data_IF_892088149616
#
_entry.id   IF_892088149616
#
_cell.length_a   1.000
_cell.length_b   1.000
_cell.length_c   1.000
_cell.angle_alpha   90.00
_cell.angle_beta   90.00
_cell.angle_gamma   90.00
#
_symmetry.space_group_name_H-M   'P 1'
#
loop_
_entity.id
_entity.type
_entity.pdbx_description
1 polymer ?
#
# COMPACT_ATOMS: atom_id res chain seq x y z
N UNK A 1 22.36 -6.21 -8.00
CA UNK A 1 21.04 -5.86 -6.82
C UNK A 1 21.95 -5.98 -5.48
N UNK A 2 20.76 -4.95 -4.72
CA UNK A 2 21.23 -4.29 -3.73
C UNK A 2 21.80 -5.43 -2.33
N UNK A 3 21.31 -6.53 -2.37
CA UNK A 3 21.40 -7.59 -2.07
C UNK A 3 22.36 -8.72 -1.73
N UNK A 4 23.42 -8.55 -3.09
CA UNK A 4 24.41 -9.31 -3.24
C UNK A 4 25.67 -9.21 -2.49
N UNK A 5 25.77 -10.77 -1.49
CA UNK A 5 26.45 -10.52 -0.51
C UNK A 5 26.23 -10.11 1.05
N UNK A 6 24.96 -9.66 0.73
CA UNK A 6 24.29 -9.45 2.42
C UNK A 6 24.16 -10.85 3.26
N UNK A 7 24.40 -10.59 4.12
CA UNK A 7 24.21 -12.15 5.14
C UNK A 7 23.03 -11.59 6.23
N UNK A 8 22.19 -12.75 6.13
CA UNK A 8 21.16 -12.85 6.62
C UNK A 8 21.57 -12.22 8.52
N UNK A 9 20.65 -11.47 9.09
CA UNK A 9 20.90 -11.54 11.14
C UNK A 9 20.56 -13.06 11.53
N UNK A 10 21.78 -13.49 12.01
CA UNK A 10 21.15 -14.45 12.95
C UNK A 10 20.39 -14.31 14.23
N UNK A 11 18.63 -15.34 14.01
CA UNK A 11 17.63 -14.79 14.49
C UNK A 11 17.69 -14.37 16.17
N UNK A 12 18.95 -15.21 17.01
CA UNK A 12 19.42 -15.12 18.36
C UNK A 12 19.74 -13.24 18.20
N UNK A 13 20.03 -12.68 17.31
CA UNK A 13 20.50 -11.24 17.40
C UNK A 13 19.72 -10.35 16.50
N UNK A 14 18.27 -10.72 15.76
CA UNK A 14 17.76 -9.92 15.25
C UNK A 14 17.03 -8.74 16.51
N UNK A 15 16.64 -8.84 17.58
CA UNK A 15 16.40 -8.24 18.40
C UNK A 15 17.03 -6.86 18.87
N UNK A 16 18.30 -7.35 19.35
CA UNK A 16 19.65 -6.42 19.13
C UNK A 16 20.19 -5.78 18.36
N UNK A 17 19.89 -6.24 17.27
CA UNK A 17 20.28 -5.57 15.82
C UNK A 17 19.43 -4.30 15.53
N UNK A 18 17.72 -4.53 15.35
CA UNK A 18 16.58 -3.76 15.40
C UNK A 18 16.95 -2.80 16.54
N UNK A 19 17.34 -3.09 17.82
CA UNK A 19 17.34 -1.89 18.67
C UNK A 19 18.40 -1.03 18.23
N UNK A 20 19.73 -1.18 18.23
CA UNK A 20 20.69 -1.16 17.58
C UNK A 20 20.76 0.20 16.46
N UNK A 21 20.04 -0.23 15.49
CA UNK A 21 19.66 0.29 13.84
C UNK A 21 18.28 1.49 14.41
N UNK A 22 17.00 1.75 15.18
CA UNK A 22 16.70 2.44 15.67
C UNK A 22 16.51 3.59 16.19
N UNK A 23 17.63 3.39 17.10
CA UNK A 23 18.48 4.03 18.13
C UNK A 23 19.52 5.19 17.78
N UNK A 24 19.64 4.58 16.23
CA UNK A 24 20.56 5.66 15.31
C UNK A 24 19.41 6.49 15.06
N UNK A 25 20.41 7.85 14.42
CA UNK A 25 20.07 9.22 13.83
C UNK A 25 20.05 8.24 12.37
N UNK A 26 19.07 9.06 11.31
CA UNK A 26 18.90 8.87 10.21
C UNK A 26 19.80 9.83 9.28
N UNK A 27 20.47 8.82 8.22
CA UNK A 27 21.25 9.68 7.36
C UNK A 27 20.47 10.99 6.44
N UNK A 28 21.20 11.79 5.96
CA UNK A 28 20.41 13.29 5.64
C UNK A 28 19.73 12.65 4.24
N UNK A 29 18.78 12.21 4.19
CA UNK A 29 18.35 11.44 2.71
C UNK A 29 16.89 11.99 2.58
N UNK A 30 16.32 11.50 2.03
CA UNK A 30 14.81 11.96 1.81
C UNK A 30 14.43 10.17 2.32
N UNK A 31 13.31 10.01 3.33
CA UNK A 31 12.97 9.19 4.44
C UNK A 31 11.73 8.57 3.30
N UNK A 32 11.36 7.38 3.39
CA UNK A 32 10.25 6.73 3.69
C UNK A 32 9.69 5.65 4.43
N UNK A 33 8.27 5.74 4.74
CA UNK A 33 7.79 4.68 5.49
C UNK A 33 7.47 3.10 4.49
N UNK A 34 7.04 2.27 4.61
CA UNK A 34 6.64 0.97 3.40
C UNK A 34 5.87 0.53 4.52
N UNK A 35 4.41 0.09 4.59
CA UNK A 35 3.28 -0.52 4.90
C UNK A 35 3.20 -2.04 4.36
N UNK A 36 3.43 -2.90 4.48
CA UNK A 36 3.14 -4.09 4.08
C UNK A 36 1.55 -4.69 4.10
N UNK A 37 0.62 -4.60 3.04
CA UNK A 37 -0.69 -4.98 3.35
C UNK A 37 -0.80 -6.80 3.00
N UNK A 38 -0.83 -7.18 3.68
CA UNK A 38 -0.82 -8.97 2.61
C UNK A 38 -1.86 -9.35 2.09
N UNK A 39 -2.80 -9.19 2.44
CA UNK A 39 -4.47 -9.45 2.43
C UNK A 39 -4.49 -9.05 0.92
N UNK A 40 -5.48 -10.31 -0.17
CA UNK A 40 -5.89 -9.93 -1.35
C UNK A 40 -7.49 -10.97 -1.43
N UNK A 41 -8.19 -9.95 -2.09
CA UNK A 41 -10.16 -10.70 -1.96
C UNK A 41 -9.71 -11.47 -3.18
N UNK A 42 -9.13 -11.81 -4.06
CA UNK A 42 -8.54 -12.58 -5.59
C UNK A 42 -7.02 -12.47 -5.66
N UNK A 43 -6.92 -13.98 -6.06
CA UNK A 43 -5.54 -14.23 -6.83
C UNK A 43 -5.48 -14.13 -8.31
N UNK A 44 -4.57 -13.11 -8.48
CA UNK A 44 -4.71 -12.61 -9.49
C UNK A 44 -3.72 -13.34 -10.36
N UNK A 45 -3.97 -14.13 -11.81
CA UNK A 45 -2.82 -15.13 -12.12
C UNK A 45 -1.41 -15.04 -12.46
N UNK A 46 -1.23 -13.54 -12.39
CA UNK A 46 0.32 -13.04 -12.91
C UNK A 46 1.12 -12.65 -12.01
N UNK A 47 0.29 -12.47 -10.47
CA UNK A 47 1.20 -11.95 -9.33
C UNK A 47 1.62 -12.96 -8.28
N UNK A 48 2.77 -12.30 -8.32
CA UNK A 48 3.96 -13.36 -6.98
C UNK A 48 3.88 -12.72 -5.73
N UNK A 49 2.85 -11.62 -5.74
CA UNK A 49 2.63 -11.28 -4.08
C UNK A 49 1.63 -11.36 -3.24
N UNK A 50 0.87 -12.46 -3.93
CA UNK A 50 -0.46 -13.06 -3.23
C UNK A 50 0.27 -13.79 -1.94
N UNK A 51 -0.43 -13.80 -1.06
CA UNK A 51 0.00 -14.34 0.75
C UNK A 51 -1.09 -14.53 1.38
N UNK A 52 -1.93 -14.13 1.22
CA UNK A 52 -3.23 -14.01 2.58
C UNK A 52 -4.70 -13.87 1.49
N UNK A 53 -5.82 -14.63 1.98
CA UNK A 53 -6.71 -14.08 1.18
C UNK A 53 -7.68 -13.22 2.19
N UNK A 54 -8.37 -12.46 1.89
CA UNK A 54 -9.15 -11.32 2.69
C UNK A 54 -10.00 -12.26 3.44
N UNK A 55 -10.02 -11.63 5.04
CA UNK A 55 -10.95 -12.33 5.82
C UNK A 55 -10.78 -11.30 7.09
N UNK A 56 -11.85 -10.70 7.33
CA UNK A 56 -12.80 -9.16 7.47
C UNK A 56 -11.39 -9.55 9.55
N UNK A 57 -11.79 -10.19 10.11
CA UNK A 57 -11.34 -10.27 10.78
C UNK A 57 -9.87 -10.05 11.28
N UNK A 58 -9.40 -11.06 10.45
CA UNK A 58 -7.96 -10.98 10.36
C UNK A 58 -7.28 -9.87 9.43
N UNK A 59 -8.01 -9.17 8.92
CA UNK A 59 -7.48 -7.73 8.60
C UNK A 59 -7.69 -7.00 9.96
N UNK A 60 -8.73 -6.85 10.63
CA UNK A 60 -8.67 -6.14 12.09
C UNK A 60 -7.91 -6.26 13.54
N UNK A 61 -7.51 -8.11 13.59
CA UNK A 61 -6.42 -8.15 13.89
C UNK A 61 -5.09 -7.68 13.90
N UNK A 62 -4.61 -7.51 12.08
CA UNK A 62 -3.15 -7.38 12.00
C UNK A 62 -3.86 -5.96 11.75
N UNK A 63 -4.84 -5.21 11.30
CA UNK A 63 -4.53 -3.83 11.55
C UNK A 63 -4.08 -3.11 13.01
N UNK A 64 -4.72 -3.54 14.10
CA UNK A 64 -4.71 -3.66 15.63
C UNK A 64 -3.03 -3.79 15.84
N UNK A 65 -2.27 -4.94 15.65
CA UNK A 65 -0.96 -5.28 15.28
C UNK A 65 -0.16 -4.23 14.72
N UNK A 66 -0.41 -3.76 13.81
CA UNK A 66 0.12 -3.04 13.05
C UNK A 66 0.21 -1.38 13.82
N UNK A 67 -0.86 -0.62 13.95
CA UNK A 67 -0.89 0.26 14.80
C UNK A 67 -0.06 0.22 15.86
N UNK A 68 -0.41 -0.89 17.04
CA UNK A 68 0.64 -0.81 18.22
C UNK A 68 2.46 -1.05 17.98
N UNK A 69 2.27 -1.85 16.64
CA UNK A 69 3.90 -1.52 16.33
C UNK A 69 4.49 -0.36 15.53
N UNK A 70 3.91 0.49 15.08
CA UNK A 70 3.92 2.13 14.94
C UNK A 70 3.74 2.50 15.96
N UNK A 71 2.72 2.16 17.35
CA UNK A 71 3.16 3.20 18.28
C UNK A 71 4.26 3.04 19.70
N UNK A 72 5.00 1.62 19.61
CA UNK A 72 6.08 1.18 19.89
C UNK A 72 7.28 1.29 19.55
N UNK A 73 7.26 2.04 18.47
CA UNK A 73 8.96 2.55 17.47
C UNK A 73 8.82 4.16 17.19
N UNK A 74 7.62 4.50 17.29
CA UNK A 74 7.31 5.81 16.98
C UNK A 74 8.17 6.95 17.39
N UNK A 75 8.32 6.15 18.94
CA UNK A 75 9.50 7.16 19.40
C UNK A 75 10.83 7.12 19.24
N UNK A 76 11.25 5.94 19.15
CA UNK A 76 12.70 5.71 18.34
C UNK A 76 13.48 6.89 17.91
N UNK A 77 14.71 7.11 18.11
CA UNK A 77 15.99 8.29 17.14
C UNK A 77 15.80 8.18 16.24
N UNK A 78 15.61 6.74 15.87
CA UNK A 78 15.75 7.02 14.17
C UNK A 78 14.24 7.42 13.48
N UNK A 79 12.99 7.02 14.01
CA UNK A 79 12.37 7.50 13.41
C UNK A 79 11.85 9.47 13.88
N UNK A 80 12.43 9.39 14.87
CA UNK A 80 12.28 11.14 15.29
C UNK A 80 13.45 12.14 14.68
N UNK A 81 14.71 11.41 14.25
CA UNK A 81 15.83 12.29 14.02
C UNK A 81 15.42 12.81 12.60
N UNK A 82 14.42 12.61 11.71
CA UNK A 82 14.63 13.11 10.79
C UNK A 82 12.97 13.46 9.74
N UNK A 83 12.37 14.27 9.10
CA UNK A 83 11.51 13.83 8.54
C UNK A 83 10.94 12.99 7.40
N UNK A 84 9.88 12.49 7.21
CA UNK A 84 9.71 11.45 6.44
C UNK A 84 8.77 11.75 5.38
N UNK A 85 8.99 11.78 4.28
CA UNK A 85 8.86 12.49 2.81
C UNK A 85 7.58 11.67 1.95
N UNK A 86 7.62 10.58 2.49
CA UNK A 86 6.98 9.18 2.21
C UNK A 86 5.77 8.43 2.82
N UNK A 87 4.65 7.72 2.70
CA UNK A 87 4.41 6.51 2.96
C UNK A 87 3.33 6.07 2.33
N UNK A 88 3.83 5.03 2.02
CA UNK A 88 4.02 3.92 1.08
C UNK A 88 2.85 2.56 1.31
N UNK A 89 1.60 2.72 1.11
CA UNK A 89 0.81 1.42 1.75
C UNK A 89 0.99 -0.01 0.51
N UNK A 90 1.40 -1.22 0.34
CA UNK A 90 1.35 -1.98 -1.10
C UNK A 90 1.40 -3.39 -0.53
N UNK A 91 2.30 -4.07 -1.19
CA UNK A 91 1.77 -5.59 -0.82
C UNK A 91 0.74 -6.61 -1.86
N UNK A 92 -0.03 -6.79 -0.86
CA UNK A 92 -1.34 -7.03 -1.36
C UNK A 92 -2.38 -6.38 -1.67
N UNK A 93 -3.47 -5.98 -1.15
CA UNK A 93 -4.35 -4.84 -1.77
C UNK A 93 -4.85 -4.06 -0.74
N UNK A 94 -3.86 -3.09 -0.28
CA UNK A 94 -4.31 -2.21 1.08
C UNK A 94 -5.94 -1.61 1.08
N UNK A 95 -5.90 -1.52 -0.12
CA UNK A 95 -7.95 -1.32 -0.15
C UNK A 95 -8.98 -2.45 -0.18
N UNK A 96 -8.33 -3.65 0.53
CA UNK A 96 -8.82 -4.12 1.10
C UNK A 96 -9.71 -4.04 2.69
N UNK A 97 -8.88 -3.31 3.26
CA UNK A 97 -9.31 -3.12 4.52
C UNK A 97 -10.22 -2.43 4.45
N UNK A 98 -11.37 -1.70 5.45
CA UNK A 98 -12.18 -1.30 5.96
C UNK A 98 -11.75 0.04 5.80
N UNK A 99 -12.77 0.81 5.43
CA UNK A 99 -12.75 2.51 5.47
C UNK A 99 -12.32 3.03 6.67
N UNK A 100 -12.45 2.57 8.02
CA UNK A 100 -12.60 2.77 9.11
C UNK A 100 -10.81 2.44 9.45
N UNK A 101 -10.18 1.23 9.18
CA UNK A 101 -8.88 1.07 9.48
C UNK A 101 -7.99 1.49 8.46
N UNK A 102 -8.33 2.13 7.09
CA UNK A 102 -7.59 2.84 6.55
C UNK A 102 -7.31 3.88 7.57
N UNK A 103 -8.43 4.76 7.36
CA UNK A 103 -8.23 5.73 8.06
C UNK A 103 -7.34 6.11 9.96
N UNK A 104 -8.05 5.01 10.35
CA UNK A 104 -7.00 4.61 11.77
C UNK A 104 -5.58 4.72 11.49
N UNK A 105 -5.32 3.69 10.52
CA UNK A 105 -3.55 3.57 10.24
C UNK A 105 -3.21 5.02 9.97
N UNK A 106 -3.44 5.25 8.50
CA UNK A 106 -3.22 7.11 8.27
C UNK A 106 -2.81 8.14 9.41
N UNK A 107 -3.93 8.16 9.94
CA UNK A 107 -4.18 8.93 11.40
C UNK A 107 -2.94 8.33 12.13
N UNK A 108 -2.57 7.47 12.84
CA UNK A 108 -2.01 6.91 13.47
C UNK A 108 -0.46 7.20 13.31
N UNK A 109 -0.15 7.17 11.62
CA UNK A 109 1.64 7.47 10.86
C UNK A 109 1.37 8.74 11.54
N UNK A 110 0.32 9.89 10.75
CA UNK A 110 0.52 11.18 10.73
C UNK A 110 0.49 11.74 12.34
N UNK A 111 0.24 11.25 12.93
CA UNK A 111 0.74 11.68 15.00
C UNK A 111 1.55 11.17 15.50
N UNK A 112 1.86 10.28 14.57
CA UNK A 112 2.92 9.47 15.33
C UNK A 112 4.54 10.07 15.14
N UNK A 113 4.48 9.89 13.42
CA UNK A 113 5.76 10.14 12.88
C UNK A 113 5.97 11.64 12.51
N UNK A 114 6.88 12.34 12.54
CA UNK A 114 7.31 13.20 11.93
C UNK A 114 7.26 13.49 10.17
N UNK A 115 6.08 13.66 9.53
CA UNK A 115 5.81 13.38 8.44
C UNK A 115 6.46 15.06 7.85
N UNK A 116 7.17 14.98 7.02
CA UNK A 116 7.10 16.17 5.99
C UNK A 116 5.44 17.00 5.26
N UNK A 117 5.90 18.65 5.52
CA UNK A 117 4.56 19.42 5.58
C UNK A 117 3.61 19.09 3.94
N UNK A 118 4.83 18.35 3.16
CA UNK A 118 4.46 17.59 1.68
C UNK A 118 4.67 16.14 1.59
N UNK A 119 4.33 15.54 2.52
CA UNK A 119 4.46 14.21 2.26
C UNK A 119 3.56 13.52 1.92
N UNK A 120 4.19 12.83 0.60
CA UNK A 120 3.36 12.07 -0.24
C UNK A 120 3.19 10.24 0.59
N UNK A 121 1.32 10.40 0.78
CA UNK A 121 0.71 8.69 1.32
C UNK A 121 0.33 8.71 0.13
N UNK A 122 0.58 7.36 -0.17
CA UNK A 122 0.18 6.53 -1.24
C UNK A 122 -0.45 5.17 -0.78
N UNK A 123 -1.56 5.23 -1.54
CA UNK A 123 -2.10 4.03 -1.15
C UNK A 123 -2.41 3.21 -2.24
N UNK A 124 -2.38 1.79 -2.22
CA UNK A 124 -2.17 0.91 -3.95
C UNK A 124 -3.29 0.60 -3.40
N UNK A 125 -4.40 0.61 -4.43
CA UNK A 125 -5.88 -0.29 -4.61
C UNK A 125 -6.00 -1.16 -6.25
N UNK A 126 -7.28 -1.49 -6.11
CA UNK A 126 -7.71 -1.92 -7.22
C UNK A 126 -9.31 -1.51 -7.53
N UNK A 127 -10.29 -1.72 -9.05
CA UNK A 127 -11.42 -1.79 -8.83
C UNK A 127 -12.11 -2.38 -7.89
N UNK A 128 -12.14 -3.73 -7.58
CA UNK A 128 -12.55 -4.76 -6.34
C UNK A 128 -12.54 -4.44 -4.96
N UNK A 129 -13.68 -3.80 -4.37
CA UNK A 129 -13.61 -3.55 -3.07
C UNK A 129 -13.02 -2.16 -2.35
N UNK A 130 -12.41 -0.73 -3.56
CA UNK A 130 -11.91 0.20 -3.09
C UNK A 130 -13.32 1.09 -4.00
N UNK A 131 -14.25 1.07 -2.85
CA UNK A 131 -15.63 1.65 -2.73
C UNK A 131 -15.44 3.55 -3.18
N UNK A 132 -16.54 4.04 -2.64
CA UNK A 132 -16.40 5.50 -2.52
C UNK A 132 -16.17 5.68 -0.86
N UNK A 133 -16.44 4.85 -0.13
CA UNK A 133 -16.52 5.65 1.18
C UNK A 133 -15.01 4.91 2.00
N UNK A 134 -14.72 3.91 1.10
CA UNK A 134 -12.53 3.69 1.39
C UNK A 134 -11.85 4.95 0.83
N UNK A 135 -12.35 5.22 -0.05
CA UNK A 135 -11.42 6.62 -1.23
C UNK A 135 -11.31 7.96 -0.26
N UNK A 136 -13.10 8.23 0.31
CA UNK A 136 -13.21 9.49 0.89
C UNK A 136 -12.44 9.74 2.32
N UNK A 137 -12.61 8.29 2.97
CA UNK A 137 -11.78 7.96 3.83
C UNK A 137 -10.29 8.02 3.97
N UNK A 138 -9.97 7.75 2.92
CA UNK A 138 -8.30 7.84 2.88
C UNK A 138 -7.93 9.49 2.61
N UNK A 139 -8.75 9.52 1.82
CA UNK A 139 -8.35 11.42 1.83
C UNK A 139 -8.73 12.13 2.70
N UNK A 140 -9.67 12.05 3.36
CA UNK A 140 -9.87 12.63 4.98
C UNK A 140 -8.84 12.49 5.83
N UNK A 141 -8.51 11.04 5.84
CA UNK A 141 -7.35 10.87 6.90
C UNK A 141 -5.92 11.28 6.47
N UNK A 142 -5.88 11.94 4.76
CA UNK A 142 -4.61 12.34 4.32
C UNK A 142 -3.73 12.30 3.46
N UNK A 143 -4.13 10.42 2.81
CA UNK A 143 -4.13 10.11 1.76
C UNK A 143 -3.88 11.29 0.27
N UNK A 144 -2.91 11.20 -0.86
CA UNK A 144 -2.80 12.45 -1.44
C UNK A 144 -2.34 11.59 -2.71
N UNK A 145 -1.99 10.23 -2.47
CA UNK A 145 -2.18 9.94 -4.18
C UNK A 145 -2.32 8.47 -3.71
N UNK A 146 -3.04 7.56 -5.30
CA UNK A 146 -3.63 6.25 -5.02
C UNK A 146 -2.88 5.98 -6.26
N UNK A 147 -2.39 4.48 -6.28
CA UNK A 147 -2.04 3.58 -7.73
C UNK A 147 -2.86 2.32 -7.40
N UNK A 148 -3.59 2.98 -8.80
CA UNK A 148 -5.05 1.25 -9.29
C UNK A 148 -4.39 0.34 -9.95
N UNK A 149 -4.10 -0.74 -9.67
CA UNK A 149 -4.06 -1.65 -10.39
C UNK A 149 -4.84 -2.18 -11.68
N UNK A 150 -4.83 -1.49 -12.92
CA UNK A 150 -5.90 -1.64 -13.83
C UNK A 150 -5.25 -3.05 -14.62
N UNK A 151 -4.13 -2.64 -14.99
CA UNK A 151 -3.47 -3.74 -15.72
C UNK A 151 -3.92 -3.96 -16.88
N UNK A 152 -4.93 -3.86 -17.38
CA UNK A 152 -5.60 -3.77 -19.02
C UNK A 152 -7.06 -3.13 -18.81
N UNK A 153 -7.39 -2.72 -19.67
CA UNK A 153 -9.09 -2.33 -19.81
C UNK A 153 -10.18 -2.99 -20.54
N UNK A 154 -9.01 -4.38 -21.51
CA UNK A 154 -9.98 -4.89 -22.28
C UNK A 154 -10.49 -6.50 -20.97
N UNK A 155 -11.73 -6.27 -21.55
CA UNK A 155 -12.73 -7.41 -20.50
C UNK A 155 -12.17 -8.82 -20.78
N UNK A 156 -12.10 -9.44 -21.70
CA UNK A 156 -11.58 -10.75 -22.35
C UNK A 156 -10.13 -10.75 -21.34
N UNK A 157 -8.80 -10.13 -21.45
CA UNK A 157 -7.95 -10.36 -20.98
C UNK A 157 -7.73 -9.81 -19.57
N UNK A 158 -8.81 -8.97 -18.99
CA UNK A 158 -8.82 -8.63 -17.08
C UNK A 158 -9.15 -10.30 -16.82
N UNK A 159 -10.19 -10.75 -17.44
CA UNK A 159 -11.25 -12.27 -16.93
C UNK A 159 -10.09 -13.34 -16.88
N UNK A 160 -9.23 -13.46 -17.53
CA UNK A 160 -7.78 -14.46 -18.42
C UNK A 160 -7.16 -14.34 -16.91
N UNK A 161 -7.06 -13.20 -16.32
CA UNK A 161 -6.58 -12.37 -15.35
C UNK A 161 -6.76 -12.91 -14.36
N UNK A 162 -8.20 -13.45 -13.92
CA UNK A 162 -8.95 -13.27 -12.45
C UNK A 162 -9.32 -12.26 -11.79
N UNK A 163 -9.05 -10.91 -12.82
CA UNK A 163 -9.66 -9.78 -12.29
C UNK A 163 -11.03 -9.81 -12.89
N UNK A 164 -12.28 -9.58 -11.39
CA UNK A 164 -13.56 -10.07 -11.61
C UNK A 164 -14.54 -8.73 -12.42
N UNK A 165 -13.51 -7.77 -12.14
CA UNK A 165 -14.38 -6.51 -13.06
C UNK A 165 -13.81 -6.12 -14.55
N UNK A 166 -14.97 -5.96 -15.20
CA UNK A 166 -15.08 -5.61 -16.41
C UNK A 166 -13.95 -4.38 -16.93
N UNK A 167 -13.91 -3.83 -18.58
CA UNK A 167 -13.46 -2.71 -18.78
C UNK A 167 -14.19 -1.49 -18.34
N UNK A 168 -15.65 -1.74 -18.72
CA UNK A 168 -16.30 -0.59 -18.22
C UNK A 168 -16.75 -0.12 -16.79
N UNK A 169 -16.36 -1.08 -16.41
CA UNK A 169 -16.27 -0.34 -14.50
C UNK A 169 -15.02 -0.39 -14.52
N UNK A 170 -14.01 -0.89 -14.56
CA UNK A 170 -12.54 -0.74 -14.66
C UNK A 170 -12.32 1.02 -15.08
N UNK A 171 -13.16 1.69 -16.00
CA UNK A 171 -12.74 2.98 -16.24
C UNK A 171 -13.79 4.17 -15.89
N UNK A 172 -15.18 3.42 -15.38
CA UNK A 172 -16.28 4.17 -14.55
C UNK A 172 -15.52 4.29 -12.72
N UNK A 173 -14.52 3.74 -12.59
CA UNK A 173 -14.13 3.99 -11.16
C UNK A 173 -12.96 4.79 -11.20
N UNK A 174 -12.04 4.77 -12.46
CA UNK A 174 -10.79 5.51 -12.91
C UNK A 174 -11.60 6.99 -12.96
N UNK A 175 -12.54 7.29 -13.62
CA UNK A 175 -13.81 8.49 -13.55
C UNK A 175 -13.93 9.08 -12.60
N UNK A 176 -14.35 7.97 -11.33
CA UNK A 176 -15.13 8.41 -10.18
C UNK A 176 -13.97 9.11 -9.71
N UNK A 177 -12.83 8.54 -9.44
CA UNK A 177 -11.84 8.49 -8.62
C UNK A 177 -11.17 9.92 -8.92
N UNK A 178 -10.59 10.09 -10.82
CA UNK A 178 -9.92 11.61 -11.04
C UNK A 178 -11.01 12.59 -10.55
N UNK A 179 -12.70 12.54 -10.77
CA UNK A 179 -13.53 13.27 -10.84
C UNK A 179 -13.63 14.38 -9.13
N UNK A 180 -12.77 13.11 -8.32
CA UNK A 180 -12.65 13.41 -6.96
C UNK A 180 -11.86 14.56 -6.98
N UNK A 181 -11.06 15.19 -7.61
CA UNK A 181 -9.82 16.01 -7.42
C UNK A 181 -8.64 16.48 -6.33
N UNK A 182 -9.05 15.53 -5.54
CA UNK A 182 -8.18 15.54 -3.86
C UNK A 182 -6.56 14.90 -4.18
N UNK A 183 -6.55 14.32 -5.04
CA UNK A 183 -5.06 13.15 -4.94
C UNK A 183 -4.20 12.64 -6.70
N UNK A 184 -3.17 12.38 -6.39
CA UNK A 184 -2.64 11.73 -7.77
C UNK A 184 -3.33 10.63 -8.03
N UNK A 185 -3.48 10.62 -9.14
CA UNK A 185 -4.41 8.84 -9.62
C UNK A 185 -2.93 8.53 -10.43
N UNK A 186 -2.57 7.40 -10.13
CA UNK A 186 -1.69 6.49 -11.05
C UNK A 186 -2.16 5.20 -11.24
N UNK A 187 -2.30 4.96 -12.50
CA UNK A 187 -3.09 3.86 -13.08
C UNK A 187 -1.87 3.03 -14.02
N UNK A 188 -1.63 1.94 -13.54
CA UNK A 188 -0.46 0.42 -13.30
C UNK A 188 -0.95 -0.55 -14.84
N UNK A 189 -0.54 -0.14 -15.81
CA UNK A 189 -0.49 -1.31 -16.95
C UNK A 189 0.41 -2.17 -16.84
N UNK A 190 0.14 -3.74 -17.75
CA UNK A 190 0.97 -4.62 -18.15
C UNK A 190 1.12 -4.56 -19.01
N UNK A 191 2.14 -5.17 -20.22
CA UNK A 191 1.90 -5.57 -21.53
C UNK A 191 1.99 -6.81 -21.52
N UNK A 192 2.11 -7.57 -22.87
CA UNK A 192 2.54 -9.17 -22.58
C UNK A 192 1.75 -10.05 -21.86
N UNK A 193 0.65 -9.80 -21.69
CA UNK A 193 -0.39 -10.42 -20.97
C UNK A 193 -0.82 -11.72 -22.11
N UNK A 194 -1.69 -12.50 -21.35
CA UNK A 194 -1.90 -13.83 -21.93
C UNK A 194 -3.19 -13.48 -22.94
N UNK A 195 -3.09 -13.49 -24.32
CA UNK A 195 -4.01 -13.36 -25.50
C UNK A 195 -4.50 -11.84 -25.34
N UNK A 196 -3.47 -11.18 -25.21
CA UNK A 196 -3.19 -9.48 -25.92
C UNK A 196 -2.01 -9.82 -27.09
N UNK A 197 -2.94 -8.63 -28.06
CA UNK A 197 -2.09 -8.41 -29.37
C UNK A 197 -1.96 -6.79 -29.35
N UNK A 198 -1.27 -6.27 -30.35
CA UNK A 198 -1.26 -4.97 -31.03
C UNK A 198 -2.01 -4.25 -30.11
N UNK A 199 -3.97 -4.89 -30.91
CA UNK A 199 -4.90 -3.84 -30.73
C UNK A 199 -5.45 -3.73 -29.37
N UNK A 200 -5.23 -4.66 -28.55
CA UNK A 200 -5.68 -5.54 -27.09
C UNK A 200 -5.57 -5.10 -25.99
#
# INVERSE_FOLDING_TARGET
MPFRGAIPVAKEQLAQTWQEMINQTASPRKRLVYLHIPFCATHCTFCGFYQNRFNEDACAHYTDALIREIEMEADSVLHQSAPIHAVYFGGGMPSALSAHDLARIITTLREKLPLAPDCEITIEGRVLNFDAERIDACLDAGANRFSIGIQSFNSKIRKKMARTSDGPTAITFMESLVKRDRATVVCDLLFGLPGQDAQT
#
